data_IF_145603128837
#
_entry.id   IF_145603128837
#
_cell.length_a   1.000
_cell.length_b   1.000
_cell.length_c   1.000
_cell.angle_alpha   90.00
_cell.angle_beta   90.00
_cell.angle_gamma   90.00
#
_symmetry.space_group_name_H-M   'P 1'
#
loop_
_entity.id
_entity.type
_entity.pdbx_description
1 polymer ?
#
# COMPACT_ATOMS: atom_id res chain seq x y z
N UNK A 1 25.88 78.17 -0.44
CA UNK A 1 26.61 77.40 -1.61
C UNK A 1 26.92 76.48 -0.97
N UNK A 2 25.94 75.64 -1.83
CA UNK A 2 26.23 74.13 -1.73
C UNK A 2 25.11 73.40 -2.61
N UNK A 3 24.99 73.02 -3.80
CA UNK A 3 24.60 72.52 -4.79
C UNK A 3 24.30 70.55 -4.59
N UNK A 4 22.95 70.38 -3.95
CA UNK A 4 22.95 68.78 -3.74
C UNK A 4 22.93 68.17 -5.32
N UNK A 5 23.57 67.11 -5.26
CA UNK A 5 23.82 66.05 -6.77
C UNK A 5 22.79 65.02 -6.03
N UNK A 6 21.77 65.13 -6.41
CA UNK A 6 21.24 64.31 -6.73
C UNK A 6 21.14 62.79 -7.82
N UNK A 7 21.57 61.92 -7.30
CA UNK A 7 22.63 60.62 -7.71
C UNK A 7 20.78 59.67 -8.14
N UNK A 8 20.49 59.82 -9.59
CA UNK A 8 19.09 59.41 -9.73
C UNK A 8 19.82 57.78 -10.08
N UNK A 9 19.66 56.90 -9.47
CA UNK A 9 19.75 55.57 -9.39
C UNK A 9 19.06 55.08 -10.34
N UNK A 10 19.59 54.84 -11.43
CA UNK A 10 18.73 54.22 -12.55
C UNK A 10 18.62 52.88 -12.57
N UNK A 11 17.46 52.10 -11.99
CA UNK A 11 17.99 50.57 -12.10
C UNK A 11 17.19 50.49 -13.65
N UNK A 12 18.13 50.29 -14.33
CA UNK A 12 18.00 48.75 -15.69
C UNK A 12 17.51 48.39 -15.69
N UNK A 13 15.78 47.96 -16.05
CA UNK A 13 14.60 47.39 -15.99
C UNK A 13 14.55 46.56 -17.20
N UNK A 14 15.54 46.77 -18.09
CA UNK A 14 15.63 46.51 -20.18
C UNK A 14 17.02 45.53 -19.69
N UNK A 15 17.40 44.76 -18.97
CA UNK A 15 18.69 43.31 -19.45
C UNK A 15 17.27 42.43 -19.30
N UNK A 16 17.19 42.05 -20.90
CA UNK A 16 16.13 41.27 -21.25
C UNK A 16 17.07 39.69 -20.84
N UNK A 17 16.16 39.03 -20.79
CA UNK A 17 16.55 37.19 -20.21
C UNK A 17 17.28 36.39 -21.20
N UNK A 18 19.03 36.50 -20.61
CA UNK A 18 19.38 35.52 -21.62
C UNK A 18 19.19 34.34 -22.43
N UNK A 19 19.67 34.20 -23.26
CA UNK A 19 19.11 32.68 -23.72
C UNK A 19 19.62 31.66 -23.15
N UNK A 20 20.73 31.90 -22.35
CA UNK A 20 21.76 30.64 -21.06
C UNK A 20 20.62 30.50 -19.97
N UNK A 21 20.10 31.93 -19.74
CA UNK A 21 18.89 31.98 -18.27
C UNK A 21 17.77 31.04 -18.58
N UNK A 22 17.20 31.24 -19.61
CA UNK A 22 16.29 30.90 -20.28
C UNK A 22 16.42 28.92 -20.14
N UNK A 23 17.43 28.39 -20.51
CA UNK A 23 17.71 27.19 -20.82
C UNK A 23 17.60 26.37 -19.60
N UNK A 24 18.66 27.15 -18.62
CA UNK A 24 19.11 26.51 -16.81
C UNK A 24 17.65 26.59 -16.38
N UNK A 25 16.59 27.60 -16.62
CA UNK A 25 15.38 27.49 -15.57
C UNK A 25 14.60 26.60 -16.42
N UNK A 26 14.82 25.99 -18.13
CA UNK A 26 14.27 25.34 -18.12
C UNK A 26 14.60 23.87 -17.70
N UNK A 27 16.02 23.35 -17.51
CA UNK A 27 16.47 22.60 -16.85
C UNK A 27 15.93 22.60 -15.29
N UNK A 28 15.98 23.46 -14.65
CA UNK A 28 15.48 23.25 -13.06
C UNK A 28 13.87 22.67 -13.09
N UNK A 29 13.22 23.55 -14.30
CA UNK A 29 11.72 23.10 -14.23
C UNK A 29 11.48 21.61 -14.81
N UNK A 30 12.01 21.41 -15.60
CA UNK A 30 11.99 20.21 -16.09
C UNK A 30 12.62 18.81 -14.74
N UNK A 31 13.22 19.37 -14.20
CA UNK A 31 13.96 18.28 -12.73
C UNK A 31 12.84 18.44 -12.04
N UNK A 32 12.27 19.83 -11.58
CA UNK A 32 10.98 19.20 -10.46
C UNK A 32 10.32 18.90 -10.78
N UNK A 33 9.49 18.68 -12.09
CA UNK A 33 8.11 18.38 -12.72
C UNK A 33 8.77 16.41 -12.91
N UNK A 34 9.84 16.09 -13.06
CA UNK A 34 10.07 15.05 -13.31
C UNK A 34 10.33 14.47 -11.72
N UNK A 35 11.07 15.02 -10.90
CA UNK A 35 10.85 14.67 -9.08
C UNK A 35 9.37 14.42 -8.87
N UNK A 36 8.03 15.19 -9.18
CA UNK A 36 7.16 15.18 -8.79
C UNK A 36 6.36 14.51 -9.04
N UNK A 37 6.66 13.82 -10.92
CA UNK A 37 5.49 12.78 -11.28
C UNK A 37 6.01 11.48 -10.92
N UNK A 38 7.33 11.30 -10.53
CA UNK A 38 7.68 10.27 -10.01
C UNK A 38 7.58 9.99 -8.53
N UNK A 39 7.11 11.02 -7.50
CA UNK A 39 6.48 10.67 -6.27
C UNK A 39 5.25 10.41 -6.31
N UNK A 40 4.12 11.00 -7.43
CA UNK A 40 2.37 10.56 -7.63
C UNK A 40 2.64 8.97 -7.95
N UNK A 41 3.85 8.67 -8.64
CA UNK A 41 3.70 7.40 -9.06
C UNK A 41 3.81 6.26 -7.94
N UNK A 42 4.84 6.95 -7.53
CA UNK A 42 5.08 5.98 -6.19
C UNK A 42 3.99 6.08 -5.27
N UNK A 43 3.22 7.17 -4.89
CA UNK A 43 1.90 7.27 -3.71
C UNK A 43 1.31 6.54 -4.63
N UNK A 44 1.02 6.15 -6.02
CA UNK A 44 0.00 5.24 -6.25
C UNK A 44 -0.33 3.80 -6.27
N UNK A 45 1.13 3.65 -6.44
CA UNK A 45 1.65 2.09 -5.94
C UNK A 45 1.87 1.77 -4.93
N UNK A 46 1.96 2.71 -3.34
CA UNK A 46 1.93 2.73 -2.38
C UNK A 46 0.24 2.70 -2.00
N UNK A 47 -0.40 3.30 -2.14
CA UNK A 47 -2.14 3.55 -2.39
C UNK A 47 -2.38 2.34 -3.00
N UNK A 48 -2.26 1.31 -3.88
CA UNK A 48 -2.83 0.39 -4.52
C UNK A 48 -2.15 -1.27 -3.21
N UNK A 49 -1.06 -0.99 -3.09
CA UNK A 49 -0.56 -1.75 -2.25
C UNK A 49 -1.45 -1.43 -0.82
N UNK A 50 -1.56 -0.89 -0.12
CA UNK A 50 -2.48 -0.30 0.92
C UNK A 50 -3.95 -0.97 1.07
N UNK A 51 -4.69 -0.46 -0.41
CA UNK A 51 -5.90 -1.08 -0.72
C UNK A 51 -6.00 -2.71 -0.19
N UNK A 52 -4.92 -3.13 -1.25
CA UNK A 52 -5.20 -4.74 -1.17
C UNK A 52 -5.04 -5.00 0.19
N UNK A 53 -4.26 -4.14 0.81
CA UNK A 53 -3.68 -5.23 1.89
C UNK A 53 -4.88 -4.85 2.96
N UNK A 54 -5.98 -4.08 2.94
CA UNK A 54 -7.09 -3.24 3.22
C UNK A 54 -8.10 -4.36 3.37
N UNK A 55 -8.28 -4.97 1.49
CA UNK A 55 -9.01 -5.90 1.36
C UNK A 55 -8.81 -7.24 1.88
N UNK A 56 -7.35 -7.62 2.18
CA UNK A 56 -7.12 -8.99 2.91
C UNK A 56 -7.18 -8.82 4.24
N UNK A 57 -7.49 -7.91 4.75
CA UNK A 57 -7.67 -7.63 6.31
C UNK A 57 -9.21 -7.57 6.69
N UNK A 58 -10.21 -7.62 5.17
CA UNK A 58 -11.30 -7.24 5.52
C UNK A 58 -12.11 -8.94 5.39
N UNK A 59 -11.23 -9.59 4.23
CA UNK A 59 -11.70 -10.62 4.15
C UNK A 59 -10.86 -11.58 5.37
N UNK A 60 -9.93 -11.39 6.10
CA UNK A 60 -9.68 -12.59 7.04
C UNK A 60 -10.54 -12.16 8.40
N UNK A 61 -11.16 -10.96 8.65
CA UNK A 61 -11.67 -10.55 9.82
C UNK A 61 -13.13 -10.87 9.51
N UNK A 62 -13.77 -11.04 8.34
CA UNK A 62 -15.08 -11.65 7.82
C UNK A 62 -14.99 -13.57 8.10
N UNK A 63 -13.56 -14.14 7.84
CA UNK A 63 -13.75 -15.52 7.65
C UNK A 63 -13.37 -15.59 9.33
N UNK A 64 -12.27 -14.85 10.24
CA UNK A 64 -12.14 -15.48 11.49
C UNK A 64 -13.70 -14.81 12.34
N UNK A 65 -14.33 -14.06 11.43
CA UNK A 65 -16.02 -13.39 12.50
C UNK A 65 -16.86 -14.95 12.64
N UNK A 66 -16.23 -15.75 11.40
CA UNK A 66 -17.32 -17.33 11.34
C UNK A 66 -16.65 -17.96 12.11
N UNK A 67 -15.88 -17.90 12.77
CA UNK A 67 -15.34 -19.06 13.78
C UNK A 67 -16.05 -18.76 15.15
N UNK A 68 -17.05 -18.43 15.32
CA UNK A 68 -17.64 -18.04 17.09
C UNK A 68 -18.26 -19.43 17.13
N UNK A 69 -18.87 -19.96 16.10
CA UNK A 69 -19.56 -21.00 16.14
C UNK A 69 -19.04 -22.49 16.45
N UNK A 70 -17.80 -22.19 15.81
CA UNK A 70 -16.79 -23.40 16.18
C UNK A 70 -15.59 -23.39 17.57
N UNK A 71 -15.36 -22.43 17.98
CA UNK A 71 -14.85 -22.19 19.55
C UNK A 71 -15.31 -22.77 20.81
N UNK A 72 -16.29 -24.21 20.32
CA UNK A 72 -16.73 -24.99 21.31
C UNK A 72 -15.50 -26.17 21.12
N UNK A 73 -14.58 -26.31 22.59
CA UNK A 73 -13.75 -26.90 22.86
C UNK A 73 -14.10 -28.53 22.54
N UNK A 74 -15.26 -28.34 22.85
CA UNK A 74 -15.36 -30.28 22.38
C UNK A 74 -16.01 -30.91 20.58
N UNK A 75 -15.80 -29.96 20.15
CA UNK A 75 -15.89 -29.77 18.62
C UNK A 75 -14.29 -30.09 18.00
N UNK A 76 -13.42 -29.05 18.93
CA UNK A 76 -11.67 -28.82 17.89
C UNK A 76 -10.83 -30.15 17.66
N UNK A 77 -11.43 -31.04 17.71
CA UNK A 77 -11.28 -32.90 17.89
C UNK A 77 -11.55 -33.60 16.54
N UNK A 78 -12.47 -32.77 16.43
CA UNK A 78 -13.07 -33.30 14.94
C UNK A 78 -12.74 -32.81 13.70
N UNK A 79 -11.92 -33.89 12.85
CA UNK A 79 -10.97 -33.54 11.46
C UNK A 79 -12.74 -32.53 10.84
N UNK A 80 -13.60 -32.48 11.25
CA UNK A 80 -14.56 -31.10 10.36
C UNK A 80 -14.46 -30.11 10.96
N UNK A 81 -13.80 -30.02 12.07
CA UNK A 81 -13.98 -28.47 12.29
C UNK A 81 -12.05 -27.69 11.91
N UNK A 82 -12.91 -26.32 11.41
CA UNK A 82 -11.52 -25.93 11.55
C UNK A 82 -10.45 -25.19 12.23
N UNK A 83 -10.98 -25.61 13.54
CA UNK A 83 -9.71 -26.04 14.47
C UNK A 83 -9.32 -26.77 14.77
N UNK A 84 -9.66 -27.91 13.92
CA UNK A 84 -9.16 -29.31 13.82
C UNK A 84 -7.20 -28.81 13.43
N UNK A 85 -6.28 -29.62 14.66
CA UNK A 85 -4.89 -28.99 13.96
C UNK A 85 -4.39 -29.36 12.77
N UNK A 86 -3.52 -28.81 12.61
CA UNK A 86 -3.00 -28.74 10.81
C UNK A 86 -2.57 -27.30 10.39
N UNK A 87 -2.77 -27.73 9.00
CA UNK A 87 -2.85 -26.49 7.53
C UNK A 87 -4.33 -26.87 6.80
N UNK A 88 -5.02 -25.72 6.83
CA UNK A 88 -6.18 -25.85 5.48
C UNK A 88 -5.53 -25.13 5.01
N UNK A 89 -5.99 -25.74 3.62
CA UNK A 89 -5.63 -24.71 2.16
C UNK A 89 -6.81 -24.16 2.11
N UNK A 90 -6.73 -23.06 0.96
CA UNK A 90 -7.54 -22.43 0.16
C UNK A 90 -8.71 -21.81 0.81
N UNK A 91 -8.93 -21.97 2.66
CA UNK A 91 -9.92 -21.29 3.06
C UNK A 91 -10.42 -20.07 2.62
N UNK A 92 -9.64 -19.29 2.17
CA UNK A 92 -9.95 -18.26 0.88
C UNK A 92 -9.48 -18.28 0.02
N UNK A 93 -10.32 -18.61 -1.24
CA UNK A 93 -10.11 -18.09 -2.82
C UNK A 93 -10.91 -17.12 -3.24
N UNK A 94 -10.74 -16.44 -3.25
CA UNK A 94 -11.82 -15.26 -4.04
C UNK A 94 -11.56 -14.25 -4.76
N UNK A 95 -11.97 -13.09 -5.79
CA UNK A 95 -11.06 -12.40 -6.86
C UNK A 95 -12.02 -11.20 -6.30
N UNK A 96 -11.29 -9.83 -6.39
CA UNK A 96 -11.98 -8.98 -6.00
C UNK A 96 -11.00 -7.92 -6.98
N UNK A 97 -11.76 -6.80 -7.74
CA UNK A 97 -11.08 -6.20 -9.05
C UNK A 97 -9.62 -6.80 -9.45
N UNK A 98 -10.07 -7.82 -10.29
CA UNK A 98 -8.97 -8.35 -10.75
C UNK A 98 -7.82 -9.19 -9.92
N UNK A 99 -7.72 -8.98 -8.31
CA UNK A 99 -6.88 -9.57 -7.96
C UNK A 99 -7.31 -10.81 -7.02
N UNK A 100 -6.54 -11.70 -6.73
CA UNK A 100 -6.55 -13.24 -6.22
C UNK A 100 -6.25 -13.23 -5.00
N UNK A 101 -7.33 -13.72 -4.08
CA UNK A 101 -6.77 -13.70 -2.88
C UNK A 101 -6.92 -14.90 -1.96
N UNK A 102 -6.17 -15.63 -1.61
CA UNK A 102 -5.68 -16.69 -1.43
C UNK A 102 -5.32 -16.92 0.14
N UNK A 103 -6.23 -17.71 0.89
CA UNK A 103 -6.04 -17.48 2.12
C UNK A 103 -5.49 -19.29 2.66
N UNK A 104 -4.66 -19.12 3.40
CA UNK A 104 -4.63 -20.93 4.37
C UNK A 104 -4.36 -20.78 5.47
N UNK A 105 -5.07 -21.44 6.55
CA UNK A 105 -5.08 -21.31 8.00
C UNK A 105 -3.91 -22.19 8.28
N UNK A 106 -3.50 -21.95 9.51
CA UNK A 106 -2.33 -23.25 10.25
C UNK A 106 -3.03 -23.05 11.85
N UNK A 107 -3.58 -24.13 12.48
CA UNK A 107 -3.98 -24.68 13.85
C UNK A 107 -3.49 -25.38 14.48
N UNK A 108 -2.53 -24.54 15.51
CA UNK A 108 -1.72 -25.61 16.39
C UNK A 108 -2.17 -25.68 17.83
N UNK A 109 -1.65 -26.74 18.24
CA UNK A 109 -2.25 -27.09 19.97
C UNK A 109 -0.38 -25.75 20.64
N UNK A 110 -1.46 -25.51 21.94
CA UNK A 110 -0.37 -24.77 22.49
C UNK A 110 -0.10 -25.74 24.00
N UNK A 111 1.47 -26.11 23.89
CA UNK A 111 1.69 -26.81 25.16
C UNK A 111 1.41 -26.48 26.48
N UNK A 112 0.23 -27.03 27.20
CA UNK A 112 0.12 -26.79 28.52
C UNK A 112 -1.17 -25.42 28.45
N UNK A 113 -1.71 -25.04 27.60
CA UNK A 113 -2.65 -24.30 27.32
C UNK A 113 -3.87 -25.12 26.67
N UNK A 114 -5.25 -24.54 27.43
CA UNK A 114 -6.60 -24.50 26.74
C UNK A 114 -6.80 -23.99 25.89
N UNK A 115 -5.58 -23.79 24.92
CA UNK A 115 -6.15 -22.70 23.67
C UNK A 115 -5.48 -23.19 22.34
N UNK A 116 -6.07 -22.65 21.45
CA UNK A 116 -5.28 -23.02 19.88
C UNK A 116 -5.09 -22.13 19.13
N UNK A 117 -3.84 -22.01 18.66
CA UNK A 117 -3.51 -20.80 17.82
C UNK A 117 -3.59 -20.78 16.48
N UNK A 118 -4.38 -19.96 15.88
CA UNK A 118 -4.62 -19.84 14.35
C UNK A 118 -4.10 -18.43 14.09
N UNK A 119 -3.03 -19.26 12.44
CA UNK A 119 -2.69 -18.47 12.29
C UNK A 119 -3.22 -18.42 10.60
N UNK A 120 -3.64 -17.30 10.05
CA UNK A 120 -4.74 -17.41 8.95
C UNK A 120 -3.61 -16.42 8.18
N UNK A 121 -2.82 -16.68 6.84
CA UNK A 121 -1.77 -16.57 5.91
C UNK A 121 -2.83 -16.02 4.94
N UNK A 122 -2.60 -15.33 4.35
CA UNK A 122 -3.35 -14.45 3.07
C UNK A 122 -2.26 -14.26 2.28
N UNK A 123 -2.37 -14.49 0.96
CA UNK A 123 -1.47 -14.28 -0.30
C UNK A 123 -2.41 -13.06 -1.43
N UNK A 124 -2.20 -12.70 -1.65
CA UNK A 124 -2.69 -11.98 -3.16
C UNK A 124 -2.14 -11.46 -4.48
N UNK A 125 -2.40 -12.14 -5.56
CA UNK A 125 -1.98 -11.95 -6.97
C UNK A 125 -2.40 -11.06 -7.94
N UNK A 126 -1.46 -10.62 -9.20
CA UNK A 126 -2.96 -10.05 -10.32
C UNK A 126 -3.10 -11.01 -10.66
N UNK A 127 -4.63 -11.27 -11.42
CA UNK A 127 -4.26 -12.26 -12.26
C UNK A 127 -4.13 -11.43 -13.49
N UNK A 128 -3.20 -11.81 -14.10
CA UNK A 128 -2.65 -11.56 -15.00
C UNK A 128 -3.58 -12.61 -16.64
N UNK A 129 -4.51 -11.79 -16.96
CA UNK A 129 -5.48 -12.18 -18.04
C UNK A 129 -3.80 -12.30 -19.14
N UNK A 130 -3.20 -13.08 -19.71
CA UNK A 130 -2.59 -12.93 -21.14
C UNK A 130 -3.20 -12.34 -21.86
N UNK A 131 -2.96 -11.64 -23.14
CA UNK A 131 -4.08 -10.92 -24.31
C UNK A 131 -3.96 -12.51 -25.10
#
# INVERSE_FOLDING_TARGET
MGKEEKTRVTLNFLQGFTLMEIIVGAIILISIFGSLLASFISLEKYNARAKRRLVAINLARSFLGNFTNEVNEERWDNVTSWLYPGTHFNVINVTVDGILYRGNLTVENVSGQDYRRVVLNITYSSIEIEP
#
